data_IF_082021628146
#
_entry.id   IF_082021628146
#
_cell.length_a   1.000
_cell.length_b   1.000
_cell.length_c   1.000
_cell.angle_alpha   90.00
_cell.angle_beta   90.00
_cell.angle_gamma   90.00
#
_symmetry.space_group_name_H-M   'P 1'
#
loop_
_entity.id
_entity.type
_entity.pdbx_description
1 polymer ?
#
# COMPACT_ATOMS: atom_id res chain seq x y z
N UNK A 1 32.64 -20.48 -21.00
CA UNK A 1 32.64 -20.43 -20.23
C UNK A 1 32.46 -19.03 -20.40
N UNK A 2 33.84 -18.09 -20.69
CA UNK A 2 33.27 -16.53 -20.37
C UNK A 2 32.48 -16.02 -21.54
N UNK A 3 31.57 -16.83 -22.32
CA UNK A 3 30.40 -16.45 -22.83
C UNK A 3 29.04 -16.41 -21.90
N UNK A 4 29.16 -17.58 -21.27
CA UNK A 4 28.22 -17.90 -20.08
C UNK A 4 28.29 -16.88 -19.14
N UNK A 5 29.44 -16.57 -18.84
CA UNK A 5 29.26 -15.59 -18.07
C UNK A 5 29.17 -14.26 -18.07
N UNK A 6 29.48 -13.63 -19.15
CA UNK A 6 28.73 -12.46 -19.96
C UNK A 6 27.10 -12.43 -20.20
N UNK A 7 26.75 -13.58 -20.50
CA UNK A 7 25.06 -13.73 -20.57
C UNK A 7 24.35 -13.69 -19.03
N UNK A 8 24.86 -14.30 -18.48
CA UNK A 8 24.60 -14.22 -17.22
C UNK A 8 24.60 -12.92 -16.27
N UNK A 9 25.90 -12.09 -16.50
CA UNK A 9 26.09 -10.38 -16.27
C UNK A 9 24.73 -9.33 -16.79
N UNK A 10 24.42 -9.76 -18.33
CA UNK A 10 23.74 -9.20 -18.93
C UNK A 10 21.83 -9.42 -18.49
N UNK A 11 21.51 -10.49 -18.02
CA UNK A 11 20.56 -10.90 -17.60
C UNK A 11 20.43 -10.57 -16.56
N UNK A 12 21.09 -10.45 -15.38
CA UNK A 12 20.92 -9.85 -14.24
C UNK A 12 20.92 -8.35 -14.61
N UNK A 13 21.41 -7.62 -15.53
CA UNK A 13 21.43 -6.77 -15.25
C UNK A 13 19.84 -5.91 -15.93
N UNK A 14 19.41 -6.99 -16.68
CA UNK A 14 18.62 -6.20 -17.54
C UNK A 14 17.30 -6.74 -16.55
N UNK A 15 17.20 -7.87 -15.40
CA UNK A 15 16.51 -7.76 -14.44
C UNK A 15 15.93 -6.87 -13.17
N UNK A 16 17.50 -6.37 -12.93
CA UNK A 16 17.82 -5.64 -11.42
C UNK A 16 16.86 -4.41 -12.49
N UNK A 17 16.74 -3.62 -13.97
CA UNK A 17 16.62 -2.67 -14.68
C UNK A 17 14.95 -2.61 -14.52
N UNK A 18 14.30 -3.76 -14.67
CA UNK A 18 13.03 -4.43 -14.52
C UNK A 18 12.32 -4.09 -13.19
N UNK A 19 13.38 -4.80 -12.57
CA UNK A 19 13.03 -4.68 -10.51
C UNK A 19 12.90 -3.19 -9.97
N UNK A 20 14.02 -2.38 -10.33
CA UNK A 20 13.64 -1.05 -10.05
C UNK A 20 12.53 -0.45 -10.55
N UNK A 21 12.17 -0.61 -11.62
CA UNK A 21 11.51 0.28 -12.42
C UNK A 21 9.82 -0.29 -12.38
N UNK A 22 9.37 -1.71 -11.62
CA UNK A 22 8.41 -1.78 -11.01
C UNK A 22 8.66 -1.37 -9.40
N UNK A 23 9.63 -1.48 -8.95
CA UNK A 23 9.51 -0.86 -7.56
C UNK A 23 8.88 0.86 -7.46
N UNK A 24 9.90 1.60 -8.17
CA UNK A 24 9.34 2.52 -8.32
C UNK A 24 8.24 3.60 -8.31
N UNK A 25 7.67 2.43 -9.60
CA UNK A 25 6.12 3.20 -10.02
C UNK A 25 5.42 2.70 -8.59
N UNK A 26 5.30 1.37 -7.99
CA UNK A 26 4.33 0.77 -7.37
C UNK A 26 4.66 1.59 -5.72
N UNK A 27 6.10 1.93 -5.25
CA UNK A 27 6.29 2.48 -4.20
C UNK A 27 5.29 4.16 -4.34
N UNK A 28 5.99 5.15 -5.66
CA UNK A 28 5.36 6.26 -5.77
C UNK A 28 3.92 6.14 -5.99
N UNK A 29 2.71 5.22 -6.09
CA UNK A 29 1.67 5.07 -6.62
C UNK A 29 1.47 4.57 -4.53
N UNK A 30 1.77 3.79 -3.75
CA UNK A 30 1.38 3.26 -2.72
C UNK A 30 1.82 4.44 -1.72
N UNK A 31 2.73 5.32 -1.65
CA UNK A 31 3.02 6.47 -0.37
C UNK A 31 2.05 7.34 -0.87
N UNK A 32 2.01 8.09 -2.50
CA UNK A 32 0.65 8.86 -2.81
C UNK A 32 -0.61 8.83 -1.88
N UNK A 33 -1.20 7.37 -1.74
CA UNK A 33 -2.10 6.61 -1.70
C UNK A 33 -2.13 6.64 -0.08
N UNK A 34 -1.29 6.14 0.45
CA UNK A 34 -0.95 5.71 1.90
C UNK A 34 -1.29 7.36 3.01
N UNK A 35 -0.82 8.32 2.40
CA UNK A 35 -0.95 9.56 2.86
C UNK A 35 -2.46 10.20 2.60
N UNK A 36 -2.69 10.05 1.30
CA UNK A 36 -4.12 10.83 1.17
C UNK A 36 -5.50 9.88 2.21
N UNK A 37 -5.10 8.52 1.72
CA UNK A 37 -6.02 7.77 2.78
C UNK A 37 -6.64 8.48 3.90
N UNK A 38 -5.94 8.40 4.88
CA UNK A 38 -5.69 8.64 6.20
C UNK A 38 -6.47 10.00 6.58
N UNK A 39 -5.71 10.89 5.51
CA UNK A 39 -6.63 12.72 5.46
C UNK A 39 -7.95 12.39 5.22
N UNK A 40 -8.24 11.41 3.82
CA UNK A 40 -9.85 11.40 3.80
C UNK A 40 -10.79 10.57 4.85
N UNK A 41 -10.03 9.68 5.12
CA UNK A 41 -11.19 8.48 6.16
C UNK A 41 -10.82 9.30 7.54
N UNK A 42 -9.85 10.58 8.32
CA UNK A 42 -10.76 11.39 8.82
C UNK A 42 -11.75 12.31 8.67
N UNK A 43 -11.81 12.69 7.45
CA UNK A 43 -12.39 14.24 6.98
C UNK A 43 -14.38 13.12 7.16
N UNK A 44 -13.99 12.10 6.18
CA UNK A 44 -15.39 11.29 6.23
C UNK A 44 -15.88 11.00 7.59
N UNK A 45 -14.50 10.40 8.35
CA UNK A 45 -15.45 10.39 10.04
C UNK A 45 -15.45 11.67 10.75
N UNK A 46 -15.46 12.94 10.04
CA UNK A 46 -15.04 13.73 10.83
C UNK A 46 -14.68 13.91 12.15
N UNK A 47 -13.28 12.95 12.61
CA UNK A 47 -12.95 13.04 13.76
C UNK A 47 -11.40 12.94 13.16
N UNK A 48 -10.41 13.42 14.04
CA UNK A 48 -8.78 13.45 13.72
C UNK A 48 -8.18 12.50 14.38
N UNK A 49 -9.08 11.26 15.38
CA UNK A 49 -8.51 10.77 16.07
C UNK A 49 -8.39 9.23 15.47
N UNK A 50 -9.63 9.28 14.45
CA UNK A 50 -9.55 8.50 13.17
C UNK A 50 -8.25 8.54 12.61
N UNK A 51 -7.54 7.08 12.37
CA UNK A 51 -6.75 6.70 10.84
C UNK A 51 -7.10 5.72 10.38
N UNK A 52 -6.63 5.57 8.61
CA UNK A 52 -6.42 4.78 8.02
C UNK A 52 -5.02 4.79 7.16
N UNK A 53 -4.92 3.24 7.52
CA UNK A 53 -3.06 2.86 7.82
C UNK A 53 -2.76 1.63 6.26
N UNK A 54 -2.41 1.81 5.38
CA UNK A 54 -1.87 1.25 4.75
C UNK A 54 -0.74 0.51 4.91
N UNK A 55 -0.11 -0.87 4.83
CA UNK A 55 1.22 -1.57 5.16
C UNK A 55 1.59 -2.23 4.16
N UNK A 56 2.76 -2.34 3.45
CA UNK A 56 2.98 -3.88 2.26
C UNK A 56 3.50 -4.39 3.41
N UNK A 57 3.05 -6.19 3.34
CA UNK A 57 4.00 -7.40 3.73
C UNK A 57 5.14 -6.90 3.75
N UNK A 58 5.59 -7.02 2.32
CA UNK A 58 7.12 -6.87 2.18
C UNK A 58 7.79 -5.47 1.71
N UNK A 59 8.39 -5.22 2.56
CA UNK A 59 8.92 -3.59 2.10
C UNK A 59 9.64 -3.41 1.01
N UNK A 60 10.52 -4.49 0.71
CA UNK A 60 11.81 -4.70 -0.50
C UNK A 60 11.16 -4.80 -1.28
N UNK A 61 9.98 -6.01 -1.73
CA UNK A 61 9.48 -6.14 -2.69
C UNK A 61 7.98 -6.08 -2.49
N UNK A 62 7.59 -4.53 -2.68
CA UNK A 62 6.23 -4.91 -2.03
C UNK A 62 5.14 -5.32 -3.08
N UNK A 63 5.15 -5.21 -4.66
CA UNK A 63 4.62 -5.69 -5.45
C UNK A 63 4.58 -7.33 -5.80
N UNK A 64 5.43 -8.27 -4.55
CA UNK A 64 5.12 -9.44 -4.97
C UNK A 64 4.66 -10.38 -3.64
N UNK A 65 3.70 -8.84 -2.66
CA UNK A 65 2.77 -9.58 -1.70
C UNK A 65 1.93 -8.84 -1.08
N UNK A 66 1.02 -9.22 -0.74
CA UNK A 66 -0.58 -8.34 0.38
C UNK A 66 0.10 -6.69 0.52
N UNK A 67 -0.94 -6.02 0.58
CA UNK A 67 -1.23 -4.67 1.32
C UNK A 67 -2.23 -5.20 2.31
N UNK A 68 -1.84 -4.65 3.70
CA UNK A 68 -2.75 -4.70 4.48
C UNK A 68 -3.42 -3.48 4.86
N UNK A 69 -4.53 -3.24 4.50
CA UNK A 69 -5.24 -2.18 5.05
C UNK A 69 -6.17 -2.13 6.18
N UNK A 70 -5.82 -1.37 7.34
CA UNK A 70 -5.98 -1.42 8.79
C UNK A 70 -6.76 0.16 8.70
N UNK A 71 -8.03 0.08 9.60
CA UNK A 71 -8.17 1.65 10.19
C UNK A 71 -8.96 1.42 11.94
N UNK A 72 -9.26 2.53 12.06
CA UNK A 72 -9.14 3.13 13.70
C UNK A 72 -10.02 3.88 13.57
N UNK A 73 -11.55 3.65 14.03
CA UNK A 73 -12.43 4.33 14.14
C UNK A 73 -12.70 5.40 15.85
N UNK A 74 -13.31 6.29 15.81
CA UNK A 74 -13.22 7.26 17.12
C UNK A 74 -13.43 6.41 17.90
N UNK A 75 -12.94 7.00 18.99
CA UNK A 75 -12.55 6.25 20.22
C UNK A 75 -12.74 4.37 20.48
N UNK A 76 -12.71 3.48 19.55
CA UNK A 76 -11.90 2.38 19.47
C UNK A 76 -10.34 2.16 19.44
N UNK A 77 -9.81 0.89 19.81
CA UNK A 77 -8.83 0.54 19.69
C UNK A 77 -8.20 0.43 18.23
N UNK A 78 -6.96 -0.07 18.06
CA UNK A 78 -7.10 -0.85 16.32
C UNK A 78 -7.71 -1.68 16.33
N UNK A 79 -8.33 -2.32 14.94
CA UNK A 79 -9.36 -2.78 14.64
C UNK A 79 -9.12 -3.20 13.29
N UNK A 80 -8.50 -5.01 12.87
CA UNK A 80 -8.87 -5.29 11.31
C UNK A 80 -9.80 -5.11 10.72
N UNK A 81 -9.71 -4.65 9.47
CA UNK A 81 -11.15 -4.49 8.62
C UNK A 81 -11.85 -5.44 8.63
N UNK A 82 -11.95 -7.06 9.00
CA UNK A 82 -12.71 -7.74 9.07
C UNK A 82 -13.68 -7.83 10.43
N UNK A 83 -13.13 -6.79 11.39
CA UNK A 83 -13.92 -6.69 12.52
C UNK A 83 -14.59 -5.53 12.61
N UNK A 84 -14.90 -4.29 11.97
CA UNK A 84 -15.23 -3.02 11.41
C UNK A 84 -16.88 -3.96 11.66
N UNK A 85 -17.64 -2.78 12.00
CA UNK A 85 -19.01 -2.81 11.39
C UNK A 85 -19.45 -2.76 10.16
N UNK A 86 -20.36 -3.12 9.35
CA UNK A 86 -21.14 -2.95 8.03
C UNK A 86 -20.47 -1.47 7.46
N UNK A 87 -20.86 -0.67 8.42
CA UNK A 87 -21.00 0.76 7.88
C UNK A 87 -19.28 1.64 7.99
N UNK A 88 -18.94 0.78 9.02
CA UNK A 88 -17.31 1.28 9.13
C UNK A 88 -16.95 0.77 7.77
N UNK A 89 -17.03 -0.54 7.09
CA UNK A 89 -16.53 -0.97 6.18
C UNK A 89 -16.90 -0.64 4.90
N UNK A 90 -17.92 0.15 4.67
CA UNK A 90 -18.57 1.25 3.35
C UNK A 90 -17.44 2.20 3.47
N UNK A 91 -17.20 3.02 4.90
CA UNK A 91 -16.72 4.27 4.68
C UNK A 91 -15.32 4.23 4.53
N UNK A 92 -14.60 3.11 5.22
CA UNK A 92 -13.17 2.84 4.65
C UNK A 92 -13.19 2.58 3.42
N UNK A 93 -14.13 1.44 2.58
CA UNK A 93 -13.93 1.31 1.21
C UNK A 93 -14.07 2.70 -0.03
N UNK A 94 -15.08 3.82 0.60
CA UNK A 94 -14.93 4.96 0.07
C UNK A 94 -13.39 5.86 0.11
N UNK A 95 -12.81 5.49 1.38
CA UNK A 95 -11.88 6.24 1.93
C UNK A 95 -10.79 5.90 0.71
N UNK A 96 -10.81 4.45 0.44
CA UNK A 96 -9.48 4.37 -0.28
C UNK A 96 -10.01 4.07 -1.85
N UNK A 97 -11.00 4.34 -1.89
CA UNK A 97 -11.75 4.69 -3.67
C UNK A 97 -11.05 6.13 -3.92
N UNK A 98 -11.98 6.77 -3.08
CA UNK A 98 -11.32 8.31 -3.27
C UNK A 98 -9.76 9.01 -2.90
N UNK A 99 -8.97 7.66 -2.37
CA UNK A 99 -7.98 8.42 -2.32
C UNK A 99 -6.82 7.75 -3.15
N UNK A 100 -7.53 7.09 -4.88
CA UNK A 100 -6.72 6.64 -5.58
C UNK A 100 -7.30 7.46 -6.67
N UNK A 101 -8.41 8.18 -6.48
CA UNK A 101 -8.73 9.28 -7.73
C UNK A 101 -7.95 10.36 -7.48
#
# INVERSE_FOLDING_TARGET
>A
FETSTHATKKCSQEFEQVKSKRFHLFSKCFEHVSVVIDQIYKKLCRNASAQAILTAENPNEPYLDGINYNCVAPGKRFMAMDNLSGGEKVIAALALVFAIH
#
